data_IF_322863853883
#
_entry.id   IF_322863853883
#
_cell.length_a   1.000
_cell.length_b   1.000
_cell.length_c   1.000
_cell.angle_alpha   90.00
_cell.angle_beta   90.00
_cell.angle_gamma   90.00
#
_symmetry.space_group_name_H-M   'P 1'
#
loop_
_entity.id
_entity.type
_entity.pdbx_description
1 polymer ?
#
# COMPACT_ATOMS: atom_id res chain seq x y z
N UNK A 1 36.78 -10.40 31.90
CA UNK A 1 34.81 -10.95 32.08
C UNK A 1 34.61 -9.19 32.22
N UNK A 2 33.01 -9.11 32.01
CA UNK A 2 32.60 -8.08 32.30
C UNK A 2 31.90 -8.24 33.56
N UNK A 3 32.17 -7.09 34.35
CA UNK A 3 31.57 -7.24 36.16
C UNK A 3 30.09 -6.87 35.93
N UNK A 4 30.12 -7.95 37.08
CA UNK A 4 28.50 -7.71 37.25
C UNK A 4 28.21 -7.34 38.84
N UNK A 5 29.11 -6.33 38.79
CA UNK A 5 28.99 -5.15 39.91
C UNK A 5 27.74 -4.38 39.70
N UNK A 6 26.88 -3.70 40.55
CA UNK A 6 25.49 -3.33 40.11
C UNK A 6 25.93 -1.81 39.48
N UNK A 7 26.97 -1.27 40.10
CA UNK A 7 27.26 0.00 39.12
C UNK A 7 28.10 0.30 37.93
N UNK A 8 28.52 -1.32 37.85
CA UNK A 8 29.26 -1.08 36.28
C UNK A 8 27.95 -1.57 35.40
N UNK A 9 27.30 -2.05 35.92
CA UNK A 9 25.70 -2.56 34.89
C UNK A 9 25.00 -1.12 34.65
N UNK A 10 24.75 -0.15 36.19
CA UNK A 10 23.92 0.70 36.03
C UNK A 10 25.35 2.05 34.82
N UNK A 11 26.10 2.13 35.10
CA UNK A 11 26.97 3.12 33.93
C UNK A 11 26.88 2.44 32.29
N UNK A 12 26.67 1.30 32.45
CA UNK A 12 26.34 0.53 30.95
C UNK A 12 25.20 1.24 30.36
N UNK A 13 24.08 1.08 31.49
CA UNK A 13 22.32 1.26 31.01
C UNK A 13 22.50 2.90 30.98
N UNK A 14 23.02 3.60 31.86
CA UNK A 14 23.29 5.07 31.40
C UNK A 14 24.09 5.03 30.11
N UNK A 15 25.17 4.55 29.81
CA UNK A 15 25.45 5.13 28.52
C UNK A 15 24.92 4.89 27.54
N UNK A 16 24.38 3.34 27.38
CA UNK A 16 23.17 2.89 26.34
C UNK A 16 21.81 3.97 26.02
N UNK A 17 21.41 4.96 27.39
CA UNK A 17 20.46 5.45 26.87
C UNK A 17 21.33 6.65 26.67
N UNK A 18 22.46 7.45 26.95
CA UNK A 18 22.99 8.35 26.34
C UNK A 18 23.27 8.44 24.64
N UNK A 19 23.33 7.00 24.51
CA UNK A 19 23.96 6.72 22.79
C UNK A 19 22.53 6.69 22.23
N UNK A 20 21.56 6.44 22.55
CA UNK A 20 20.04 5.85 21.72
C UNK A 20 19.32 7.53 21.96
N UNK A 21 19.74 8.73 23.07
CA UNK A 21 18.90 9.63 23.16
C UNK A 21 17.66 8.92 24.41
N UNK A 22 16.51 10.59 24.26
CA UNK A 22 15.37 9.40 25.06
C UNK A 22 14.57 8.70 23.89
N UNK A 23 13.76 7.88 24.69
CA UNK A 23 13.37 6.64 24.52
C UNK A 23 12.07 7.20 23.70
N UNK A 24 11.24 8.21 24.22
CA UNK A 24 10.40 8.82 23.41
C UNK A 24 10.50 9.09 22.12
N UNK A 25 11.62 9.63 21.76
CA UNK A 25 12.34 10.46 20.59
C UNK A 25 12.55 8.93 19.56
N UNK A 26 12.99 7.75 19.84
CA UNK A 26 13.23 7.07 19.48
C UNK A 26 12.15 6.02 19.00
N UNK A 27 11.17 5.84 19.76
CA UNK A 27 9.90 5.03 19.53
C UNK A 27 9.03 6.06 18.06
N UNK A 28 9.22 7.76 18.90
CA UNK A 28 8.24 8.54 17.98
C UNK A 28 8.76 8.13 16.68
N UNK A 29 10.60 8.13 15.88
CA UNK A 29 10.84 8.56 14.93
C UNK A 29 10.34 7.10 13.91
N UNK A 30 10.22 6.03 14.77
CA UNK A 30 10.42 4.93 14.53
C UNK A 30 8.63 4.66 14.02
N UNK A 31 7.64 4.89 14.90
CA UNK A 31 6.16 5.33 14.52
C UNK A 31 5.79 5.95 13.22
N UNK A 32 6.71 7.45 13.20
CA UNK A 32 6.68 8.05 11.79
C UNK A 32 6.81 7.17 10.46
N UNK A 33 8.26 6.25 10.52
CA UNK A 33 8.98 5.55 9.65
C UNK A 33 7.75 4.45 9.24
N UNK A 34 7.22 3.87 10.33
CA UNK A 34 6.29 2.93 9.94
C UNK A 34 5.01 3.43 9.30
N UNK A 35 4.52 4.54 9.85
CA UNK A 35 3.41 5.72 9.08
C UNK A 35 3.86 5.74 7.86
N UNK A 36 4.69 5.94 7.56
CA UNK A 36 5.32 6.50 6.04
C UNK A 36 5.24 5.57 5.46
N UNK A 37 5.64 4.20 5.90
CA UNK A 37 5.22 2.91 4.83
C UNK A 37 4.59 2.25 4.96
N UNK A 38 3.32 2.13 5.44
CA UNK A 38 1.74 1.94 5.57
C UNK A 38 1.30 2.85 4.57
N UNK A 39 1.33 4.22 4.77
CA UNK A 39 0.83 5.18 3.67
C UNK A 39 1.68 4.86 1.89
N UNK A 40 2.85 4.51 2.23
CA UNK A 40 3.71 4.36 0.65
C UNK A 40 2.84 2.80 0.50
N UNK A 41 2.94 2.06 0.89
CA UNK A 41 2.14 1.14 0.63
C UNK A 41 0.15 0.86 0.61
N UNK A 42 -0.11 1.64 0.82
CA UNK A 42 -1.51 1.74 0.66
C UNK A 42 -1.84 2.89 -0.71
N UNK A 43 -0.58 3.67 -1.41
CA UNK A 43 -0.50 4.45 -2.11
C UNK A 43 -0.26 3.54 -3.61
N UNK A 44 1.06 2.94 -3.67
CA UNK A 44 1.53 1.60 -3.86
C UNK A 44 -0.55 0.42 -4.43
N UNK A 45 -1.07 0.29 -3.93
CA UNK A 45 -2.04 -0.27 -3.46
C UNK A 45 -2.88 0.39 -4.99
N UNK A 46 -3.23 1.92 -4.45
CA UNK A 46 -4.42 2.11 -5.23
C UNK A 46 -3.78 2.75 -6.68
N UNK A 47 -2.32 3.06 -6.68
CA UNK A 47 -1.82 3.31 -8.21
C UNK A 47 -2.13 1.91 -8.93
N UNK A 48 -1.98 0.65 -8.58
CA UNK A 48 -2.06 -0.92 -9.06
C UNK A 48 -3.79 -0.83 -9.38
N UNK A 49 -4.40 -0.86 -8.47
CA UNK A 49 -5.82 -1.28 -8.58
C UNK A 49 -6.75 -0.20 -9.53
N UNK A 50 -6.49 0.79 -9.32
CA UNK A 50 -7.36 2.14 -9.87
C UNK A 50 -6.16 3.25 -10.03
N UNK A 51 -5.77 3.85 -9.91
CA UNK A 51 -4.89 4.85 -10.74
C UNK A 51 -4.70 4.95 -12.07
N UNK A 52 -4.19 4.26 -12.73
CA UNK A 52 -4.05 3.56 -14.06
C UNK A 52 -5.04 3.56 -15.26
N UNK A 53 -6.27 2.67 -14.01
CA UNK A 53 -7.84 2.18 -14.68
C UNK A 53 -8.48 3.39 -15.30
N UNK A 54 -9.01 2.92 -16.57
CA UNK A 54 -10.37 3.82 -16.86
C UNK A 54 -11.85 3.91 -15.53
N UNK A 55 -12.19 4.97 -15.65
CA UNK A 55 -12.90 4.83 -14.15
C UNK A 55 -14.27 5.24 -14.80
N UNK A 56 -15.84 4.12 -15.09
CA UNK A 56 -16.88 4.33 -15.27
C UNK A 56 -17.73 4.43 -13.83
N UNK A 57 -18.89 5.11 -13.88
CA UNK A 57 -19.78 5.93 -13.04
C UNK A 57 -20.47 4.61 -13.30
N UNK A 58 -21.32 3.93 -14.19
CA UNK A 58 -22.41 3.21 -13.60
C UNK A 58 -21.60 2.17 -14.64
N UNK A 59 -22.11 0.59 -14.25
CA UNK A 59 -21.93 -0.48 -14.77
C UNK A 59 -22.61 -1.11 -16.56
N UNK A 60 -23.60 0.24 -16.81
CA UNK A 60 -23.85 0.15 -18.21
C UNK A 60 -23.12 0.51 -19.08
N UNK A 61 -21.77 1.82 -18.98
CA UNK A 61 -21.35 2.68 -19.59
C UNK A 61 -20.08 1.38 -19.59
N UNK A 62 -19.58 0.67 -18.30
CA UNK A 62 -18.71 -0.41 -18.54
C UNK A 62 -18.73 -0.88 -19.57
N UNK A 63 -20.09 -1.78 -20.01
CA UNK A 63 -20.12 -2.37 -20.35
C UNK A 63 -20.37 -2.26 -21.86
N UNK A 64 -20.60 -1.49 -22.14
CA UNK A 64 -21.12 -0.33 -23.63
C UNK A 64 -19.60 -0.47 -24.09
N UNK A 65 -18.98 0.25 -23.19
CA UNK A 65 -16.94 0.07 -23.72
C UNK A 65 -16.44 -1.58 -24.48
N UNK A 66 -17.12 -2.12 -23.48
CA UNK A 66 -17.12 -3.80 -23.63
C UNK A 66 -16.97 -3.95 -24.73
N UNK A 67 -18.33 -3.63 -25.07
CA UNK A 67 -19.26 -4.00 -26.46
C UNK A 67 -18.37 -3.37 -27.96
N UNK A 68 -18.70 -2.27 -27.44
CA UNK A 68 -17.23 -1.16 -28.82
C UNK A 68 -15.72 -1.54 -28.54
N UNK A 69 -15.40 -1.94 -27.83
CA UNK A 69 -14.21 -2.83 -27.56
C UNK A 69 -14.42 -4.35 -28.83
N UNK A 70 -15.42 -4.87 -28.14
CA UNK A 70 -15.65 -5.97 -29.10
C UNK A 70 -15.94 -6.02 -30.56
N UNK A 71 -16.61 -4.74 -31.01
CA UNK A 71 -16.82 -4.54 -32.27
C UNK A 71 -15.35 -4.30 -33.14
N UNK A 72 -14.82 -3.50 -32.88
CA UNK A 72 -13.54 -3.66 -32.99
C UNK A 72 -12.24 -4.42 -32.45
N UNK A 73 -12.40 -5.80 -32.62
CA UNK A 73 -12.01 -6.89 -32.34
C UNK A 73 -11.35 -7.37 -31.37
N UNK A 74 -11.43 -6.25 -30.24
CA UNK A 74 -10.41 -6.73 -28.72
C UNK A 74 -11.45 -7.36 -27.87
N UNK A 75 -11.67 -8.77 -27.56
CA UNK A 75 -12.23 -9.42 -27.46
C UNK A 75 -11.60 -9.95 -24.98
N UNK A 76 -12.38 -10.52 -24.99
CA UNK A 76 -12.14 -10.94 -23.04
C UNK A 76 -12.11 -10.16 -22.60
N UNK A 77 -13.08 -8.60 -22.71
CA UNK A 77 -13.21 -8.04 -21.66
C UNK A 77 -14.14 -8.13 -20.69
N UNK A 78 -13.49 -7.84 -19.49
CA UNK A 78 -15.08 -7.93 -18.28
C UNK A 78 -14.95 -6.87 -17.54
N UNK A 79 -15.79 -6.43 -17.25
CA UNK A 79 -15.83 -4.89 -15.83
C UNK A 79 -16.14 -6.07 -14.69
N UNK A 80 -15.68 -4.77 -13.46
CA UNK A 80 -15.64 -5.51 -12.30
C UNK A 80 -15.76 -3.77 -11.45
N UNK A 81 -17.06 -3.39 -10.03
CA UNK A 81 -16.59 -2.53 -9.63
C UNK A 81 -15.54 -2.26 -8.30
N UNK A 82 -14.79 -1.63 -8.38
CA UNK A 82 -13.56 -1.13 -7.04
C UNK A 82 -13.88 -0.69 -6.21
N UNK A 83 -13.15 -1.41 -5.33
CA UNK A 83 -13.60 -1.25 -3.91
C UNK A 83 -12.73 0.03 -3.46
N UNK A 84 -11.73 0.59 -4.31
CA UNK A 84 -10.84 2.08 -3.69
C UNK A 84 -11.83 3.58 -4.00
N UNK A 85 -12.45 3.21 -5.38
CA UNK A 85 -13.02 4.67 -5.89
C UNK A 85 -14.35 4.35 -6.03
N UNK A 86 -15.24 2.99 -6.35
CA UNK A 86 -16.18 2.90 -6.35
C UNK A 86 -16.71 2.87 -7.72
N UNK A 87 -16.29 3.37 -8.46
CA UNK A 87 -16.12 3.06 -9.79
C UNK A 87 -16.00 1.61 -10.45
N UNK A 88 -16.29 1.45 -12.05
CA UNK A 88 -16.42 0.20 -12.58
C UNK A 88 -14.89 0.36 -13.04
N UNK A 89 -14.14 -0.81 -13.64
CA UNK A 89 -12.76 -0.74 -14.30
C UNK A 89 -13.09 -1.80 -15.16
N UNK A 90 -12.55 -1.79 -16.04
CA UNK A 90 -12.04 -2.89 -16.96
C UNK A 90 -10.93 -3.78 -16.84
N UNK A 91 -10.93 -5.01 -17.00
CA UNK A 91 -10.02 -6.06 -16.88
C UNK A 91 -9.75 -6.95 -18.53
N UNK A 92 -8.48 -7.39 -18.95
CA UNK A 92 -8.54 -8.18 -19.95
C UNK A 92 -8.50 -9.82 -19.54
N UNK A 93 -9.18 -10.90 -19.83
CA UNK A 93 -8.85 -12.40 -19.75
C UNK A 93 -8.80 -12.65 -20.89
N UNK A 94 -7.25 -13.03 -21.49
CA UNK A 94 -7.22 -13.52 -22.70
C UNK A 94 -7.23 -14.70 -22.90
N UNK A 95 -8.07 -15.61 -22.45
CA UNK A 95 -8.59 -17.29 -22.21
C UNK A 95 -10.10 -17.24 -22.12
N UNK A 96 -10.89 -16.11 -22.28
CA UNK A 96 -12.10 -16.53 -22.61
C UNK A 96 -12.25 -16.44 -24.01
N UNK A 97 -12.99 -17.00 -25.12
CA UNK A 97 -13.17 -16.98 -25.88
C UNK A 97 -15.05 -16.85 -26.24
#
# INVERSE_FOLDING_TARGET
>A
MASRKPSARAKRVEAFRAELGGFDDLFAREEKRHDQVAERREQARYEKACASKNRYATRAEALAVIDECAAHGRRGLSCYKCDYCGGWHLTSHPWHD
#
